data_IF_642417959648
#
_entry.id   IF_642417959648
#
_cell.length_a   1.000
_cell.length_b   1.000
_cell.length_c   1.000
_cell.angle_alpha   90.00
_cell.angle_beta   90.00
_cell.angle_gamma   90.00
#
_symmetry.space_group_name_H-M   'P 1'
#
loop_
_entity.id
_entity.type
_entity.pdbx_description
1 polymer ?
#
# COMPACT_ATOMS: atom_id res chain seq x y z
N UNK A 1 28.17 16.39 -8.21
CA UNK A 1 27.26 15.30 -9.88
C UNK A 1 26.12 14.86 -9.00
N UNK A 2 24.82 16.04 -9.21
CA UNK A 2 23.58 15.24 -8.57
C UNK A 2 23.15 14.88 -10.17
N UNK A 3 23.26 13.47 -10.37
CA UNK A 3 22.52 12.45 -11.08
C UNK A 3 20.98 13.01 -10.83
N UNK A 4 20.65 14.25 -12.38
CA UNK A 4 19.83 14.47 -12.55
C UNK A 4 18.55 13.75 -13.21
N UNK A 5 18.09 12.59 -12.65
CA UNK A 5 16.85 11.74 -12.48
C UNK A 5 15.94 12.05 -11.68
N UNK A 6 14.35 12.87 -12.49
CA UNK A 6 13.66 13.39 -11.34
C UNK A 6 13.13 12.21 -10.12
N UNK A 7 13.41 11.15 -10.78
CA UNK A 7 13.06 9.93 -9.73
C UNK A 7 14.22 9.09 -8.66
N UNK A 8 13.57 8.96 -7.65
CA UNK A 8 14.41 8.18 -6.27
C UNK A 8 14.67 6.99 -6.92
N UNK A 9 15.70 6.50 -6.36
CA UNK A 9 16.04 4.95 -6.73
C UNK A 9 15.05 4.02 -5.88
N UNK A 10 15.04 2.44 -5.98
CA UNK A 10 13.77 1.94 -5.53
C UNK A 10 14.41 1.53 -4.25
N UNK A 11 13.49 1.03 -3.48
CA UNK A 11 14.13 0.74 -1.83
C UNK A 11 14.17 -0.86 -2.19
N UNK A 12 14.88 -1.53 -1.61
CA UNK A 12 15.14 -3.07 -1.67
C UNK A 12 13.71 -3.44 -0.81
N UNK A 13 13.30 -2.55 0.53
CA UNK A 13 12.14 -3.49 0.69
C UNK A 13 11.07 -2.24 1.22
N UNK A 14 9.63 -2.42 0.64
CA UNK A 14 9.03 -1.72 1.17
C UNK A 14 7.47 -2.50 1.54
N UNK A 15 7.01 -1.60 2.82
CA UNK A 15 6.03 -2.13 3.53
C UNK A 15 4.60 -0.78 3.03
N UNK A 16 3.86 -1.47 2.40
CA UNK A 16 2.62 -0.25 2.33
C UNK A 16 1.22 -0.77 3.85
N UNK A 17 1.43 0.21 4.47
CA UNK A 17 0.24 0.30 5.59
C UNK A 17 -1.36 1.18 5.39
N UNK A 18 -2.14 0.28 5.81
CA UNK A 18 -3.56 1.19 5.71
C UNK A 18 -4.87 0.70 7.25
N UNK A 19 -5.75 0.99 7.45
CA UNK A 19 -6.74 0.66 8.35
C UNK A 19 -6.75 -0.55 8.47
N UNK A 20 -7.22 -1.40 7.49
CA UNK A 20 -7.76 -3.25 7.96
C UNK A 20 -6.36 -4.20 6.43
N UNK A 21 -5.88 -3.22 5.83
CA UNK A 21 -5.00 -4.22 4.99
C UNK A 21 -6.03 -4.85 3.71
N UNK A 22 -6.97 -4.40 3.58
CA UNK A 22 -8.60 -4.88 2.89
C UNK A 22 -8.74 -4.55 1.20
N UNK A 23 -7.88 -2.86 1.34
CA UNK A 23 -8.25 -1.75 0.04
C UNK A 23 -7.43 -1.33 -0.20
N UNK A 24 -6.88 -0.56 0.69
CA UNK A 24 -5.93 0.85 -0.41
C UNK A 24 -4.37 -0.27 0.04
N UNK A 25 -3.97 -0.75 0.71
CA UNK A 25 -2.84 -0.87 1.04
C UNK A 25 -2.11 -2.17 0.36
N UNK A 26 -3.45 -3.57 -0.31
CA UNK A 26 -3.55 -4.06 -0.83
C UNK A 26 -3.25 -4.43 -2.75
N UNK A 27 -3.72 -2.73 -2.71
CA UNK A 27 -3.64 -2.72 -3.86
C UNK A 27 -2.59 -1.95 -4.38
N UNK A 28 -1.71 -0.85 -3.36
CA UNK A 28 -0.03 -0.69 -3.10
C UNK A 28 0.33 -1.48 -3.57
N UNK A 29 0.90 -2.82 -2.73
CA UNK A 29 1.10 -3.85 -2.77
C UNK A 29 1.15 -4.61 -4.30
N UNK A 30 -0.06 -5.05 -4.65
CA UNK A 30 -0.14 -5.49 -6.09
C UNK A 30 0.54 -4.89 -7.27
N UNK A 31 0.22 -2.95 -7.34
CA UNK A 31 0.28 -2.30 -7.90
C UNK A 31 1.91 -2.35 -7.80
N UNK A 32 2.76 -2.13 -7.15
CA UNK A 32 4.35 -2.10 -7.36
C UNK A 32 4.78 -3.33 -7.47
N UNK A 33 3.59 -4.74 -7.13
CA UNK A 33 4.74 -5.72 -7.34
C UNK A 33 4.82 -5.94 -9.09
N UNK A 34 3.56 -5.64 -9.56
CA UNK A 34 3.57 -5.40 -11.47
C UNK A 34 4.48 -4.22 -11.82
N UNK A 35 4.74 -3.34 -11.21
CA UNK A 35 5.63 -2.43 -11.46
C UNK A 35 7.28 -2.25 -11.83
N UNK A 36 7.37 -2.52 -10.37
CA UNK A 36 8.94 -3.17 -9.40
C UNK A 36 9.38 -4.55 -9.05
N UNK A 37 8.30 -5.61 -9.17
CA UNK A 37 8.41 -6.61 -8.45
C UNK A 37 9.82 -7.37 -8.59
N UNK A 38 10.58 -7.16 -9.81
CA UNK A 38 11.82 -7.76 -9.81
C UNK A 38 12.86 -7.55 -8.90
N UNK A 39 12.99 -6.34 -8.35
CA UNK A 39 13.99 -5.72 -7.74
C UNK A 39 13.87 -4.70 -6.36
N UNK A 40 12.25 -5.47 -6.11
CA UNK A 40 11.95 -4.56 -4.50
C UNK A 40 10.79 -5.92 -3.83
N UNK A 41 11.31 -5.90 -2.43
CA UNK A 41 10.48 -6.44 -1.62
C UNK A 41 9.48 -6.07 -1.46
N UNK A 42 8.24 -6.40 -2.00
CA UNK A 42 6.88 -5.70 -1.41
C UNK A 42 6.03 -6.64 -0.34
N UNK A 43 5.52 -5.98 0.97
CA UNK A 43 5.00 -6.29 1.62
C UNK A 43 3.59 -5.50 1.46
N UNK A 44 2.42 -5.44 1.98
CA UNK A 44 1.80 -4.20 2.78
C UNK A 44 0.58 -5.03 4.11
N UNK A 45 0.69 -4.41 5.25
CA UNK A 45 0.00 -4.30 6.11
C UNK A 45 -1.43 -3.55 7.05
N UNK A 46 -2.12 -3.93 7.55
CA UNK A 46 -2.96 -2.92 8.57
C UNK A 46 -2.92 -2.79 9.71
N UNK A 47 -3.56 -2.00 10.48
CA UNK A 47 -3.38 -2.32 11.99
C UNK A 47 -4.15 -2.89 12.34
N UNK A 48 -5.42 -3.31 11.19
CA UNK A 48 -6.19 -4.09 11.55
C UNK A 48 -6.50 -5.19 10.92
N UNK A 49 -6.87 -6.63 11.15
CA UNK A 49 -6.88 -7.90 9.96
C UNK A 49 -8.11 -7.61 10.05
N UNK A 50 -9.17 -7.92 10.17
CA UNK A 50 -10.72 -8.13 10.70
C UNK A 50 -11.15 -8.58 9.18
N UNK A 51 -10.74 -7.91 8.08
CA UNK A 51 -11.80 -7.85 6.87
C UNK A 51 -10.73 -8.66 6.12
N UNK A 52 -11.51 -9.35 4.99
CA UNK A 52 -11.18 -10.22 3.71
C UNK A 52 -10.62 -9.03 2.92
N UNK A 53 -9.82 -9.59 1.46
CA UNK A 53 -9.53 -8.60 0.91
C UNK A 53 -11.22 -8.12 0.31
N UNK A 54 -11.17 -6.59 -0.21
CA UNK A 54 -12.16 -6.39 -0.64
C UNK A 54 -12.51 -6.55 -2.04
N UNK A 55 -13.91 -7.24 -2.70
CA UNK A 55 -14.46 -7.60 -3.50
C UNK A 55 -14.13 -6.33 -5.23
N UNK A 56 -14.27 -4.90 -5.02
CA UNK A 56 -14.06 -3.63 -5.50
C UNK A 56 -13.24 -3.76 -5.96
N UNK A 57 -11.89 -4.04 -4.69
CA UNK A 57 -10.63 -3.56 -4.91
C UNK A 57 -10.08 -4.81 -5.97
N UNK A 58 -10.26 -5.95 -5.50
CA UNK A 58 -9.48 -7.04 -6.69
C UNK A 58 -10.80 -6.52 -8.14
N UNK A 59 -11.82 -6.07 -8.44
CA UNK A 59 -12.46 -5.66 -9.75
C UNK A 59 -11.61 -4.80 -10.47
N UNK A 60 -11.24 -3.49 -9.75
CA UNK A 60 -10.70 -2.33 -10.51
C UNK A 60 -9.07 -3.12 -10.55
N UNK A 61 -7.94 -3.63 -9.54
CA UNK A 61 -7.33 -3.88 -9.58
C UNK A 61 -6.82 -5.17 -11.24
N UNK A 62 -8.07 -5.92 -11.28
CA UNK A 62 -7.86 -6.82 -12.01
C UNK A 62 -8.48 -5.99 -13.62
N UNK A 63 -8.74 -4.81 -13.33
CA UNK A 63 -8.74 -4.02 -15.16
C UNK A 63 -7.65 -3.52 -15.55
N UNK A 64 -6.53 -3.65 -14.77
CA UNK A 64 -5.18 -2.73 -15.18
C UNK A 64 -4.09 -4.54 -14.87
N UNK A 65 -4.75 -5.69 -14.94
CA UNK A 65 -4.05 -6.92 -14.56
C UNK A 65 -2.86 -6.99 -13.65
N UNK A 66 -3.49 -6.82 -12.39
CA UNK A 66 -2.80 -6.48 -11.04
C UNK A 66 -3.77 -8.11 -10.50
N UNK A 67 -3.49 -9.30 -9.97
CA UNK A 67 -4.33 -10.04 -9.42
C UNK A 67 -3.99 -9.67 -7.93
N UNK A 68 -5.01 -9.43 -7.03
CA UNK A 68 -5.24 -9.52 -5.80
C UNK A 68 -6.29 -10.48 -4.74
N UNK A 69 -6.43 -11.91 -5.70
CA UNK A 69 -7.86 -12.52 -5.39
C UNK A 69 -6.91 -13.42 -3.99
N UNK A 70 -5.38 -13.26 -4.46
CA UNK A 70 -5.10 -14.52 -3.21
C UNK A 70 -4.66 -13.22 -1.70
N UNK A 71 -4.77 -12.01 -1.94
CA UNK A 71 -4.01 -11.31 -1.19
C UNK A 71 -4.82 -12.14 0.22
N UNK A 72 -4.15 -11.80 1.28
CA UNK A 72 -4.29 -12.13 2.73
C UNK A 72 -4.49 -11.17 3.67
N UNK A 73 -5.43 -10.62 4.21
CA UNK A 73 -4.99 -9.41 5.20
C UNK A 73 -4.47 -9.81 6.40
N UNK A 74 -3.38 -8.97 6.60
CA UNK A 74 -2.60 -9.04 7.96
C UNK A 74 -2.46 -7.94 8.71
N UNK A 75 -2.44 -7.94 9.88
CA UNK A 75 -1.55 -6.44 10.90
C UNK A 75 -0.13 -6.61 10.69
N UNK A 76 -0.11 -5.35 11.30
CA UNK A 76 1.62 -5.09 12.03
C UNK A 76 1.93 -6.13 12.93
N UNK A 77 0.79 -6.58 13.97
CA UNK A 77 1.41 -8.20 15.29
C UNK A 77 1.31 -8.82 14.64
N UNK A 78 0.31 -9.50 13.86
CA UNK A 78 0.89 -10.73 12.90
C UNK A 78 1.97 -10.73 12.09
N UNK A 79 2.36 -10.03 11.42
CA UNK A 79 3.94 -9.46 10.57
C UNK A 79 4.75 -9.80 11.36
N UNK A 80 4.93 -9.14 12.67
CA UNK A 80 6.04 -9.27 13.81
C UNK A 80 6.36 -10.72 14.46
N UNK A 81 4.96 -11.55 14.33
CA UNK A 81 4.64 -12.30 15.20
C UNK A 81 5.39 -13.93 14.08
N UNK A 82 5.46 -13.41 12.61
CA UNK A 82 6.27 -13.65 11.40
C UNK A 82 7.55 -13.75 11.31
N UNK A 83 7.95 -12.58 12.56
CA UNK A 83 9.67 -12.11 12.25
C UNK A 83 9.74 -11.09 10.95
N UNK A 84 8.59 -10.63 10.21
CA UNK A 84 8.61 -9.52 9.08
C UNK A 84 8.23 -8.33 10.42
N UNK A 85 9.80 -8.09 10.68
CA UNK A 85 9.46 -6.46 11.38
C UNK A 85 9.76 -5.14 10.88
N UNK A 86 8.69 -4.45 11.21
CA UNK A 86 8.51 -2.89 10.33
C UNK A 86 9.97 -2.06 10.48
N UNK A 87 10.65 -2.56 11.01
CA UNK A 87 12.66 -2.23 11.05
C UNK A 87 13.00 -2.51 9.74
N UNK A 88 12.91 -3.92 9.34
CA UNK A 88 13.69 -4.49 8.61
C UNK A 88 12.89 -3.83 7.17
N UNK A 89 12.21 -3.21 6.84
CA UNK A 89 11.98 -2.50 5.42
C UNK A 89 12.77 -1.22 5.45
N UNK A 90 13.25 -1.06 3.93
CA UNK A 90 13.44 0.42 4.22
C UNK A 90 12.81 1.28 4.39
N UNK A 91 11.20 1.69 3.59
CA UNK A 91 10.66 2.45 3.23
C UNK A 91 9.42 1.65 3.93
N UNK A 92 8.54 2.27 4.65
CA UNK A 92 7.17 2.20 4.83
C UNK A 92 5.87 3.46 4.69
N UNK A 93 5.15 2.80 3.44
CA UNK A 93 4.28 4.27 3.01
C UNK A 93 2.92 4.33 4.20
N UNK A 94 2.61 5.09 4.76
CA UNK A 94 1.45 4.75 5.12
C UNK A 94 0.36 5.26 4.46
N UNK A 95 -0.90 4.72 4.02
CA UNK A 95 -2.08 5.18 3.08
C UNK A 95 -3.15 5.99 4.23
N UNK A 96 -2.80 6.52 5.18
CA UNK A 96 -4.38 7.02 6.02
C UNK A 96 -3.23 7.24 7.57
N UNK A 97 -4.14 8.66 7.66
CA UNK A 97 -3.50 9.04 9.07
C UNK A 97 -3.53 8.30 10.24
N UNK A 98 -3.99 7.38 10.14
CA UNK A 98 -3.92 6.45 11.43
C UNK A 98 -2.97 5.58 11.24
N UNK A 99 -2.79 4.68 10.01
CA UNK A 99 -1.77 4.23 9.86
C UNK A 99 -0.21 4.41 9.87
N UNK A 100 -0.15 6.15 9.49
CA UNK A 100 1.20 7.05 9.56
C UNK A 100 1.03 6.99 11.47
N UNK A 101 -0.03 7.12 11.93
CA UNK A 101 0.39 7.36 13.50
C UNK A 101 1.23 6.52 13.88
N UNK A 102 0.53 5.27 13.69
CA UNK A 102 0.81 3.61 14.32
C UNK A 102 2.36 3.34 13.68
N UNK A 103 2.38 3.66 12.33
CA UNK A 103 3.75 3.10 11.83
C UNK A 103 4.77 4.14 12.67
N UNK A 104 4.96 5.81 12.76
CA UNK A 104 5.52 6.30 13.80
C UNK A 104 5.82 5.84 14.80
N UNK A 105 5.40 5.52 16.07
CA UNK A 105 4.68 4.79 17.20
C UNK A 105 5.93 3.63 17.11
N UNK A 106 5.12 2.70 16.18
CA UNK A 106 6.52 1.62 15.93
C UNK A 106 7.82 2.00 15.14
N UNK A 107 7.98 2.64 14.63
CA UNK A 107 9.61 3.02 13.97
C UNK A 107 10.23 3.57 14.96
N UNK A 108 9.85 4.59 16.12
CA UNK A 108 10.76 5.58 16.55
C UNK A 108 11.59 5.20 17.58
N UNK A 109 12.22 4.26 17.12
CA UNK A 109 13.59 3.99 17.71
C UNK A 109 14.26 2.93 16.65
N UNK A 110 13.72 2.89 15.07
CA UNK A 110 14.70 2.57 13.92
C UNK A 110 14.96 3.66 12.99
N UNK A 111 15.96 3.03 11.87
CA UNK A 111 15.87 4.27 11.09
C UNK A 111 15.18 3.38 9.62
N UNK A 112 13.93 3.93 9.90
CA UNK A 112 12.96 3.25 8.66
C UNK A 112 12.25 4.61 8.02
N UNK A 113 12.88 4.78 7.04
CA UNK A 113 12.01 6.00 6.23
C UNK A 113 10.30 5.51 6.20
N UNK A 114 9.49 6.81 6.80
CA UNK A 114 8.45 6.91 6.60
C UNK A 114 7.64 7.67 5.81
N UNK A 115 7.28 7.47 4.36
CA UNK A 115 6.13 8.15 4.29
C UNK A 115 4.94 8.22 4.14
N UNK A 116 3.73 9.52 3.99
CA UNK A 116 2.28 9.21 4.03
C UNK A 116 1.61 10.00 2.73
N UNK A 117 1.32 8.67 2.07
CA UNK A 117 0.26 8.94 0.94
C UNK A 117 -1.27 9.06 0.82
N UNK A 118 -1.88 10.24 1.43
CA UNK A 118 -3.14 10.42 1.12
C UNK A 118 -4.05 9.91 0.52
N UNK A 119 -4.50 8.76 0.87
CA UNK A 119 -5.45 7.93 -0.41
C UNK A 119 -6.51 7.84 0.21
N UNK A 120 -7.60 8.63 -0.55
CA UNK A 120 -9.29 8.14 -0.17
C UNK A 120 -9.62 7.13 0.03
N UNK A 121 -10.74 6.76 1.22
CA UNK A 121 -11.12 5.69 1.12
C UNK A 121 -12.60 5.61 0.51
N UNK A 122 -12.72 5.06 -0.43
CA UNK A 122 -13.49 4.41 -1.96
C UNK A 122 -14.55 3.78 -1.26
N UNK A 123 -14.75 3.24 0.42
CA UNK A 123 -15.93 2.26 0.88
C UNK A 123 -17.20 3.09 1.16
N UNK A 124 -17.28 4.46 1.13
CA UNK A 124 -17.74 5.10 1.67
C UNK A 124 -18.76 6.06 0.38
N UNK A 125 -18.36 5.22 -0.75
CA UNK A 125 -18.54 6.50 -2.17
C UNK A 125 -19.93 5.77 -2.46
N UNK A 126 -21.21 6.72 -1.98
CA UNK A 126 -22.01 6.66 -3.30
C UNK A 126 -23.64 5.54 -3.06
N UNK A 127 -24.60 5.48 -3.72
CA UNK A 127 -25.23 4.15 -3.99
C UNK A 127 -25.66 3.73 -5.42
N UNK A 128 -24.53 3.06 -5.67
CA UNK A 128 -24.91 2.06 -6.84
C UNK A 128 -23.18 1.52 -7.10
N UNK A 129 -23.43 0.42 -7.48
CA UNK A 129 -22.13 -0.46 -8.00
C UNK A 129 -21.17 0.06 -9.05
N UNK A 130 -21.95 0.84 -9.81
CA UNK A 130 -20.76 1.71 -11.21
C UNK A 130 -20.04 3.00 -10.18
N UNK A 131 -21.01 3.95 -9.19
CA UNK A 131 -20.31 4.79 -8.56
C UNK A 131 -19.55 4.21 -7.74
N UNK A 132 -19.20 3.34 -6.99
CA UNK A 132 -18.36 2.64 -5.69
C UNK A 132 -16.96 1.93 -7.08
N UNK A 133 -17.23 1.52 -7.42
CA UNK A 133 -16.38 1.11 -8.85
C UNK A 133 -15.52 2.35 -9.32
N UNK A 134 -15.88 3.57 -9.69
CA UNK A 134 -14.89 5.01 -9.70
C UNK A 134 -14.81 5.32 -8.58
N UNK A 135 -15.16 4.99 -7.58
CA UNK A 135 -14.13 5.31 -6.38
C UNK A 135 -13.27 4.79 -5.81
N UNK A 136 -13.46 3.72 -6.11
CA UNK A 136 -11.80 2.40 -6.31
C UNK A 136 -10.70 2.67 -7.36
N UNK A 137 -11.65 3.41 -8.71
CA UNK A 137 -10.72 3.56 -10.25
C UNK A 137 -9.88 4.63 -9.21
N UNK A 138 -10.28 5.83 -8.65
CA UNK A 138 -9.85 7.08 -8.77
C UNK A 138 -9.00 6.71 -7.05
N UNK A 139 -9.18 5.70 -6.13
CA UNK A 139 -8.21 5.45 -5.34
C UNK A 139 -7.03 4.83 -6.04
N UNK A 140 -6.95 3.92 -7.03
CA UNK A 140 -6.03 2.96 -7.78
C UNK A 140 -5.21 3.59 -8.26
N UNK A 141 -6.14 4.70 -9.41
CA UNK A 141 -5.49 5.57 -10.27
C UNK A 141 -4.35 6.34 -9.13
N UNK A 142 -4.71 7.01 -8.31
CA UNK A 142 -4.01 7.81 -7.51
C UNK A 142 -2.71 7.20 -6.14
N UNK A 143 -2.86 5.81 -6.05
CA UNK A 143 -1.61 5.29 -6.27
C UNK A 143 -0.80 4.69 -7.36
N UNK A 144 -1.15 4.24 -7.96
CA UNK A 144 -0.54 4.54 -9.53
C UNK A 144 0.43 5.76 -9.53
N UNK A 145 -0.68 6.52 -9.69
CA UNK A 145 0.36 8.28 -9.47
C UNK A 145 1.71 8.66 -8.77
N UNK A 146 1.30 7.93 -7.27
CA UNK A 146 2.35 8.19 -6.09
C UNK A 146 3.66 7.44 -6.51
N UNK A 147 3.22 6.16 -7.18
CA UNK A 147 4.40 4.66 -7.55
C UNK A 147 4.89 5.31 -8.52
N UNK A 148 4.85 6.06 -9.59
CA UNK A 148 5.43 6.44 -10.71
C UNK A 148 5.94 7.62 -10.94
N UNK A 149 5.45 8.59 -10.01
CA UNK A 149 5.81 10.05 -9.60
C UNK A 149 6.89 9.46 -9.60
N UNK A 150 7.06 8.59 -7.87
CA UNK A 150 8.46 8.73 -7.18
C UNK A 150 9.61 7.80 -7.96
N UNK A 151 9.24 6.87 -9.01
CA UNK A 151 10.34 5.65 -9.04
C UNK A 151 10.36 5.63 -10.97
N UNK A 152 9.17 6.28 -11.54
CA UNK A 152 9.36 6.20 -13.17
C UNK A 152 8.32 5.63 -13.65
#
# INVERSE_FOLDING_TARGET
>A
MEDGTPFKALPQSILFCCDQNSVRSPMAEGIMKKLYGTDVYVQSAGIHSDLEIDGFAIAVCEEIGVELSRHQSRSFDEMEKRGDQLSSFDLVVALTPASKAEAERLTQYYHTELEFWPIADPTGAGDGREARLEAYRGSRDDIVNHLKARWG
#
